data_IF_969047322635
#
_entry.id   IF_969047322635
#
_cell.length_a   1.000
_cell.length_b   1.000
_cell.length_c   1.000
_cell.angle_alpha   90.00
_cell.angle_beta   90.00
_cell.angle_gamma   90.00
#
_symmetry.space_group_name_H-M   'P 1'
#
loop_
_entity.id
_entity.type
_entity.pdbx_description
1 polymer ?
#
# COMPACT_ATOMS: atom_id res chain seq x y z
N UNK A 1 -0.49 10.31 13.39
CA UNK A 1 -0.67 10.55 12.40
C UNK A 1 -1.48 9.11 11.59
N UNK A 2 -2.30 9.04 10.79
CA UNK A 2 -2.79 8.57 9.91
C UNK A 2 -2.70 8.18 8.98
N UNK A 3 -1.99 7.43 7.89
CA UNK A 3 -1.47 7.22 6.55
C UNK A 3 -2.28 7.72 5.68
N UNK A 4 -2.17 7.93 4.27
CA UNK A 4 -3.05 8.46 3.27
C UNK A 4 -4.05 8.06 3.05
N UNK A 5 -3.94 6.06 3.41
CA UNK A 5 -4.79 5.03 3.14
C UNK A 5 -5.43 5.04 4.45
N UNK A 6 -5.86 5.60 5.39
CA UNK A 6 -6.80 5.76 6.36
C UNK A 6 -6.19 4.85 7.53
N UNK A 7 -5.42 4.21 7.41
CA UNK A 7 -5.03 3.26 8.14
C UNK A 7 -4.43 3.38 9.56
N UNK A 8 -4.53 2.91 10.87
CA UNK A 8 -3.69 3.14 11.69
C UNK A 8 -2.74 2.56 12.33
N UNK A 9 -3.01 1.17 12.29
CA UNK A 9 -1.73 0.46 12.76
C UNK A 9 -1.84 -0.55 11.45
N UNK A 10 -0.30 -0.41 10.99
CA UNK A 10 -0.57 -1.64 10.11
C UNK A 10 -0.73 -3.15 10.54
N UNK A 11 -0.46 -3.58 11.66
CA UNK A 11 -0.55 -4.89 12.53
C UNK A 11 -2.16 -5.49 12.71
N UNK A 12 -2.71 -4.33 12.94
CA UNK A 12 -4.00 -4.07 13.43
C UNK A 12 -4.86 -4.43 12.20
N UNK A 13 -4.68 -3.59 11.18
CA UNK A 13 -5.31 -3.79 9.76
C UNK A 13 -4.91 -5.26 9.20
N UNK A 14 -3.94 -5.93 9.31
CA UNK A 14 -3.65 -7.13 8.67
C UNK A 14 -2.57 -7.16 7.71
N UNK A 15 -1.82 -5.79 7.67
CA UNK A 15 -0.88 -5.57 6.89
C UNK A 15 1.13 -6.61 7.58
N UNK A 16 0.65 -6.30 8.57
CA UNK A 16 2.11 -6.90 8.97
C UNK A 16 3.32 -5.42 9.01
N UNK A 17 4.32 -6.35 8.79
CA UNK A 17 5.93 -5.17 8.68
C UNK A 17 5.90 -5.08 7.01
N UNK A 18 5.66 -5.73 6.03
CA UNK A 18 6.33 -5.40 5.10
C UNK A 18 5.15 -4.32 4.04
N UNK A 19 5.48 -3.41 4.58
CA UNK A 19 4.26 -1.99 4.04
C UNK A 19 5.54 -1.05 3.04
N UNK A 20 4.74 0.08 2.20
CA UNK A 20 5.36 1.01 1.79
C UNK A 20 4.65 2.04 1.60
N UNK A 21 5.16 3.24 1.32
CA UNK A 21 4.37 4.29 1.01
C UNK A 21 5.17 4.64 -0.60
N UNK A 22 3.84 4.70 -1.24
CA UNK A 22 4.00 4.89 -2.72
C UNK A 22 4.41 6.25 -3.51
N UNK A 23 4.45 6.38 -4.48
CA UNK A 23 4.81 7.95 -4.94
C UNK A 23 3.44 7.96 -6.14
N UNK A 24 3.19 9.15 -6.24
CA UNK A 24 2.41 9.94 -6.86
C UNK A 24 1.57 9.14 -7.97
N UNK A 25 2.42 8.35 -8.95
CA UNK A 25 2.39 7.52 -10.06
C UNK A 25 1.57 6.89 -10.02
N UNK A 26 2.09 6.12 -8.28
CA UNK A 26 1.81 4.72 -8.08
C UNK A 26 0.21 4.60 -6.94
N UNK A 27 0.02 5.53 -6.59
CA UNK A 27 -0.86 5.84 -5.20
C UNK A 27 -2.27 6.47 -5.67
N UNK A 28 -2.32 6.75 -7.00
CA UNK A 28 -3.58 6.86 -8.04
C UNK A 28 -4.45 7.38 -6.95
N UNK A 29 -4.41 8.58 -6.18
CA UNK A 29 -5.64 8.76 -5.45
C UNK A 29 -6.23 7.57 -4.22
N UNK A 30 -5.24 7.05 -3.58
CA UNK A 30 -5.68 5.78 -2.67
C UNK A 30 -6.18 4.97 -3.63
N UNK A 31 -6.48 4.58 -4.74
CA UNK A 31 -6.91 3.34 -5.67
C UNK A 31 -5.90 2.15 -5.49
N UNK A 32 -4.78 2.14 -4.48
CA UNK A 32 -4.15 0.82 -4.85
C UNK A 32 -3.67 0.77 -3.32
N UNK A 33 -4.31 1.43 -2.42
CA UNK A 33 -4.20 1.52 -0.72
C UNK A 33 -4.70 -0.30 -0.80
N UNK A 34 -4.05 -1.03 -0.55
CA UNK A 34 -4.14 -2.41 0.57
C UNK A 34 -3.50 -3.62 -0.65
N UNK A 35 -3.61 -3.10 -2.09
CA UNK A 35 -2.58 -3.64 -3.31
C UNK A 35 -1.26 -4.13 -2.51
N UNK A 36 -0.88 -5.29 -3.26
CA UNK A 36 0.75 -5.80 -3.00
C UNK A 36 1.43 -5.87 -4.16
N UNK A 37 2.66 -5.79 -3.95
CA UNK A 37 3.58 -5.86 -5.15
C UNK A 37 4.95 -6.74 -4.79
N UNK A 38 5.30 -7.66 -5.33
CA UNK A 38 6.63 -8.41 -5.47
C UNK A 38 7.72 -7.18 -5.99
N UNK A 39 8.44 -6.75 -4.93
CA UNK A 39 9.51 -6.04 -5.55
C UNK A 39 11.32 -6.65 -5.28
N UNK A 40 12.00 -6.70 -6.05
CA UNK A 40 13.76 -6.81 -6.06
C UNK A 40 14.04 -5.84 -6.43
N UNK A 41 15.69 -5.55 -5.77
CA UNK A 41 16.51 -4.60 -6.04
C UNK A 41 16.95 -5.34 -7.34
N UNK A 42 17.31 -4.37 -8.32
CA UNK A 42 18.23 -4.36 -9.41
C UNK A 42 19.83 -4.94 -9.30
N UNK A 43 19.77 -6.23 -8.68
CA UNK A 43 21.31 -6.71 -8.76
C UNK A 43 22.54 -6.37 -9.83
N UNK A 44 21.80 -6.34 -11.44
CA UNK A 44 22.62 -5.76 -12.18
C UNK A 44 23.04 -4.52 -12.22
N UNK A 45 22.23 -3.67 -12.47
CA UNK A 45 22.72 -2.24 -11.81
C UNK A 45 23.36 -1.69 -10.57
N UNK A 46 22.90 -2.80 -9.97
CA UNK A 46 23.75 -2.12 -8.09
C UNK A 46 24.09 -3.16 -7.53
N UNK A 47 24.70 -4.37 -7.80
CA UNK A 47 25.47 -5.32 -7.31
C UNK A 47 26.24 -4.88 -5.61
N UNK A 48 26.55 -3.62 -5.58
CA UNK A 48 27.10 -3.21 -4.00
C UNK A 48 25.62 -3.01 -3.03
N UNK A 49 24.43 -2.30 -2.63
CA UNK A 49 23.60 -2.83 -2.37
C UNK A 49 22.57 -3.54 -2.36
N UNK A 50 22.24 -4.29 -3.79
CA UNK A 50 21.23 -5.08 -3.53
C UNK A 50 21.86 -6.73 -2.95
N UNK A 51 21.10 -7.28 -2.78
CA UNK A 51 20.95 -8.63 -2.69
C UNK A 51 20.71 -9.50 -3.40
N UNK A 52 21.49 -10.77 -4.04
CA UNK A 52 21.19 -11.76 -4.64
C UNK A 52 20.15 -12.46 -4.75
N UNK A 53 19.28 -12.39 -5.99
CA UNK A 53 18.32 -13.37 -5.84
C UNK A 53 17.44 -13.35 -4.58
N UNK A 54 16.96 -12.37 -3.97
CA UNK A 54 16.00 -11.80 -3.10
C UNK A 54 14.79 -10.95 -3.33
N UNK A 55 13.64 -11.80 -2.59
CA UNK A 55 12.35 -10.32 -2.94
C UNK A 55 12.07 -10.54 -1.88
N UNK A 56 10.58 -9.31 -1.88
CA UNK A 56 9.63 -9.12 -0.44
C UNK A 56 8.21 -8.72 -1.13
N UNK A 57 7.83 -9.11 -0.43
CA UNK A 57 5.84 -8.61 -1.17
C UNK A 57 5.51 -7.88 -0.11
N UNK A 58 5.49 -6.23 -0.56
CA UNK A 58 5.05 -5.31 0.48
C UNK A 58 3.70 -4.89 0.08
N UNK A 59 3.05 -4.60 0.70
CA UNK A 59 1.22 -3.91 0.56
C UNK A 59 1.63 -2.32 0.73
N UNK A 60 1.24 -1.88 -0.21
CA UNK A 60 0.88 -0.10 -0.21
C UNK A 60 -0.41 0.24 0.70
N UNK A 61 0.34 0.61 1.61
CA UNK A 61 -0.02 1.10 2.94
C UNK A 61 0.03 2.88 3.08
N UNK A 62 0.03 3.50 2.52
CA UNK A 62 0.44 5.20 2.44
C UNK A 62 1.49 5.89 1.07
N UNK A 63 0.83 6.68 1.05
CA UNK A 63 1.46 7.84 0.20
C UNK A 63 2.66 8.39 0.61
N UNK A 64 3.72 8.76 -0.36
CA UNK A 64 5.27 8.78 -0.20
C UNK A 64 4.57 10.82 -1.28
N UNK A 65 4.85 11.29 -0.37
CA UNK A 65 4.39 12.69 -1.11
C UNK A 65 5.33 13.33 -2.27
N UNK A 66 4.91 14.35 -3.28
CA UNK A 66 6.11 14.81 -4.40
C UNK A 66 6.61 15.93 -2.99
N UNK A 67 7.81 16.55 -3.28
CA UNK A 67 8.90 17.53 -2.96
C UNK A 67 8.71 18.75 -3.87
N UNK A 68 8.23 18.56 -5.43
CA UNK A 68 8.27 19.24 -6.26
C UNK A 68 10.10 19.70 -6.48
N UNK A 69 10.85 19.30 -5.95
CA UNK A 69 11.85 19.80 -6.13
C UNK A 69 12.89 18.66 -7.19
N UNK A 70 12.22 17.63 -7.72
CA UNK A 70 13.10 16.45 -8.10
C UNK A 70 13.62 15.03 -7.29
N UNK A 71 12.84 15.06 -6.28
CA UNK A 71 12.68 14.13 -5.13
C UNK A 71 12.29 13.09 -6.12
N UNK A 72 12.72 11.54 -5.02
CA UNK A 72 12.03 10.14 -5.28
C UNK A 72 10.89 10.03 -6.21
N UNK A 73 9.93 10.64 -5.42
CA UNK A 73 8.65 10.55 -5.20
C UNK A 73 7.75 11.65 -6.21
N UNK A 74 8.25 12.54 -6.80
CA UNK A 74 8.09 13.36 -7.75
C UNK A 74 7.80 12.34 -9.11
N UNK A 75 6.44 12.67 -9.82
CA UNK A 75 6.47 12.28 -11.28
C UNK A 75 7.51 12.47 -12.09
N UNK A 76 7.95 11.83 -13.23
CA UNK A 76 7.39 10.71 -13.50
C UNK A 76 7.62 9.34 -12.88
N UNK A 77 8.40 9.12 -11.52
CA UNK A 77 9.18 8.49 -11.07
C UNK A 77 7.79 7.40 -10.21
N UNK A 78 8.23 5.84 -10.55
CA UNK A 78 7.20 4.96 -9.63
C UNK A 78 8.36 4.80 -8.80
N UNK A 79 8.20 4.80 -7.42
CA UNK A 79 9.28 5.05 -5.98
C UNK A 79 8.04 4.05 -4.98
N UNK A 80 8.98 3.52 -4.02
CA UNK A 80 8.56 2.64 -3.09
C UNK A 80 9.44 3.25 -1.77
N UNK A 81 8.55 4.19 -0.79
CA UNK A 81 9.24 4.52 0.25
C UNK A 81 8.78 3.14 1.06
N UNK A 82 9.90 1.89 1.25
CA UNK A 82 9.10 1.00 2.28
C UNK A 82 9.32 0.83 3.68
N UNK A 83 9.16 -0.21 4.52
CA UNK A 83 9.26 -0.44 5.89
C UNK A 83 10.77 -1.11 5.68
N UNK A 84 11.92 -0.40 6.86
CA UNK A 84 13.32 -0.78 7.06
C UNK A 84 13.41 -2.27 6.75
N UNK A 85 12.07 -3.01 7.51
CA UNK A 85 12.01 -4.54 7.44
C UNK A 85 11.82 -5.06 6.06
N UNK A 86 10.98 -4.24 5.11
CA UNK A 86 11.00 -4.77 3.66
C UNK A 86 12.16 -4.51 3.10
N UNK A 87 12.91 -3.60 3.16
CA UNK A 87 14.37 -3.02 2.18
C UNK A 87 14.80 -3.98 2.67
N UNK A 88 15.80 -4.45 4.32
CA UNK A 88 16.64 -5.11 4.45
C UNK A 88 16.83 -6.28 4.15
N UNK A 89 15.18 -6.86 3.38
CA UNK A 89 15.21 -8.16 2.66
C UNK A 89 15.42 -8.31 1.13
N UNK A 90 15.68 -7.36 0.68
CA UNK A 90 16.11 -7.06 -1.07
C UNK A 90 17.88 -6.46 -0.98
N UNK A 91 17.87 -5.32 -0.31
CA UNK A 91 19.52 -4.93 -0.16
C UNK A 91 19.70 -4.88 1.26
N UNK A 92 21.35 -4.53 1.24
CA UNK A 92 22.06 -4.56 2.50
C UNK A 92 21.87 -2.94 2.90
N UNK A 93 22.04 -2.96 4.61
CA UNK A 93 22.44 -1.85 5.33
C UNK A 93 23.44 -0.84 5.16
N UNK A 94 22.98 0.24 4.44
CA UNK A 94 24.55 1.53 4.53
C UNK A 94 23.61 2.51 4.09
N UNK A 95 24.99 3.26 3.34
CA UNK A 95 24.73 5.01 3.42
C UNK A 95 23.23 5.26 2.34
N UNK A 96 23.34 4.42 1.08
CA UNK A 96 22.67 4.71 -0.18
C UNK A 96 21.05 4.85 0.06
N UNK A 97 20.47 4.06 1.26
CA UNK A 97 19.12 4.26 1.38
C UNK A 97 17.87 4.12 0.11
N UNK A 98 18.57 4.34 -0.77
CA UNK A 98 17.78 4.47 -1.94
C UNK A 98 18.86 2.79 -3.18
N UNK A 99 18.18 2.43 -4.00
CA UNK A 99 18.33 1.31 -4.52
C UNK A 99 17.72 1.14 -5.41
N UNK A 100 17.92 0.88 -6.91
CA UNK A 100 17.22 0.39 -8.22
C UNK A 100 16.62 -0.79 -7.91
N UNK A 101 15.04 -0.48 -8.23
CA UNK A 101 13.96 -1.89 -7.64
C UNK A 101 13.66 -1.98 -9.10
N UNK A 102 13.26 -3.75 -9.29
CA UNK A 102 11.93 -4.09 -10.12
C UNK A 102 11.03 -4.47 -9.78
N UNK A 103 9.44 -4.24 -9.82
CA UNK A 103 8.35 -4.55 -9.15
C UNK A 103 7.52 -5.23 -9.87
N UNK A 104 6.21 -6.30 -9.34
CA UNK A 104 5.21 -6.34 -10.15
C UNK A 104 4.29 -6.60 -9.06
N UNK A 105 2.77 -6.58 -9.80
CA UNK A 105 1.25 -5.96 -8.69
C UNK A 105 1.32 -7.87 -9.00
N UNK A 106 1.02 -8.80 -7.44
CA UNK A 106 0.79 -10.01 -7.21
C UNK A 106 -0.13 -9.84 -6.40
N UNK A 107 -0.75 -11.35 -6.11
CA UNK A 107 -2.27 -11.26 -5.05
C UNK A 107 -1.92 -11.28 -3.78
N UNK A 108 -2.63 -10.45 -2.98
CA UNK A 108 -2.16 -10.55 -1.40
C UNK A 108 -2.76 -11.63 -0.59
N UNK A 109 -1.57 -12.11 0.38
CA UNK A 109 -2.12 -13.47 1.01
C UNK A 109 -1.93 -13.05 2.14
N UNK A 110 -3.69 -12.92 2.69
CA UNK A 110 -4.61 -12.82 4.06
C UNK A 110 -5.18 -13.72 4.40
N UNK A 111 -4.62 -13.27 5.79
CA UNK A 111 -5.58 -14.71 6.86
C UNK A 111 -6.22 -13.63 7.82
N UNK A 112 -7.49 -14.35 8.28
CA UNK A 112 -8.38 -13.76 9.19
C UNK A 112 -9.51 -12.96 8.78
N UNK A 113 -9.86 -12.89 7.42
CA UNK A 113 -10.84 -12.41 6.48
C UNK A 113 -10.69 -11.07 6.59
N UNK A 114 -11.55 -10.43 5.61
CA UNK A 114 -11.65 -8.95 5.30
C UNK A 114 -12.54 -8.27 6.26
N UNK A 115 -11.74 -7.13 6.88
CA UNK A 115 -11.92 -6.69 7.80
C UNK A 115 -12.79 -5.02 7.79
N UNK A 116 -13.70 -4.69 8.12
CA UNK A 116 -15.06 -3.57 8.40
C UNK A 116 -14.72 -2.67 9.82
N UNK A 117 -14.20 -1.48 9.24
CA UNK A 117 -14.31 -0.40 10.44
C UNK A 117 -15.39 0.59 9.76
N UNK A 118 -16.51 0.79 10.64
CA UNK A 118 -17.41 1.49 10.20
C UNK A 118 -17.10 2.35 11.52
N UNK A 119 -17.17 4.22 11.11
CA UNK A 119 -17.25 5.69 11.42
C UNK A 119 -18.09 6.38 11.05
N UNK A 120 -18.96 7.33 11.75
CA UNK A 120 -19.72 8.28 11.28
C UNK A 120 -20.29 8.90 12.34
N UNK A 121 -21.62 9.88 11.86
CA UNK A 121 -22.13 10.89 12.69
C UNK A 121 -23.95 9.89 12.19
N UNK A 122 -24.95 10.10 12.88
CA UNK A 122 -26.47 10.16 12.37
C UNK A 122 -26.63 10.30 10.65
N UNK A 123 -26.05 11.10 10.13
CA UNK A 123 -26.42 11.63 8.64
C UNK A 123 -25.33 11.33 7.80
N UNK A 124 -23.81 10.79 8.46
CA UNK A 124 -22.87 10.50 7.61
C UNK A 124 -22.53 9.05 8.15
N UNK A 125 -21.81 7.79 6.97
CA UNK A 125 -21.22 6.74 7.44
C UNK A 125 -20.28 6.90 6.51
N UNK A 126 -18.82 5.96 7.04
CA UNK A 126 -17.86 5.91 6.14
C UNK A 126 -17.28 4.16 6.68
N UNK A 127 -16.67 3.25 6.22
CA UNK A 127 -16.00 2.24 6.24
C UNK A 127 -15.10 2.00 5.80
N UNK A 128 -13.78 2.00 6.70
CA UNK A 128 -13.02 1.48 6.16
C UNK A 128 -12.69 -0.27 5.99
N UNK A 129 -12.32 -0.93 5.07
CA UNK A 129 -12.06 -1.62 4.59
C UNK A 129 -10.58 -2.21 4.72
N UNK A 130 -10.22 -3.59 5.32
CA UNK A 130 -8.64 -3.83 5.45
C UNK A 130 -8.79 -5.10 5.43
N UNK A 131 -7.53 -5.35 5.35
CA UNK A 131 -6.98 -7.22 5.24
C UNK A 131 -7.62 -7.34 3.83
N UNK A 132 -8.14 -7.20 2.84
CA UNK A 132 -8.64 -7.85 1.25
C UNK A 132 -7.30 -8.61 0.79
N UNK A 133 -8.08 -10.16 0.72
CA UNK A 133 -6.50 -10.89 -0.32
C UNK A 133 -7.25 -10.94 -1.52
N UNK A 134 -6.38 -11.15 -2.49
CA UNK A 134 -6.36 -11.42 -3.52
C UNK A 134 -6.26 -10.11 -4.35
N UNK A 135 -7.15 -9.07 -5.16
CA UNK A 135 -6.60 -7.97 -5.42
C UNK A 135 -5.43 -6.72 -4.75
N UNK A 136 -5.91 -7.35 -3.17
CA UNK A 136 -6.02 -6.44 -2.20
C UNK A 136 -6.39 -4.92 -2.09
N UNK A 137 -6.56 -4.08 -3.34
CA UNK A 137 -7.42 -3.21 -3.62
C UNK A 137 -8.72 -3.01 -3.69
N UNK A 138 -9.82 -2.48 -3.34
CA UNK A 138 -11.18 -2.07 -3.35
C UNK A 138 -11.22 -1.11 -4.64
N UNK A 139 -12.12 -1.38 -5.46
CA UNK A 139 -12.79 -1.13 -6.69
C UNK A 139 -13.74 -0.03 -5.98
N UNK A 140 -14.96 -0.80 -5.33
CA UNK A 140 -16.09 0.65 -5.59
C UNK A 140 -16.57 -0.44 -3.87
N UNK A 141 -17.60 0.24 -3.60
CA UNK A 141 -18.37 -0.26 -2.32
C UNK A 141 -20.31 -0.02 -2.49
N UNK A 142 -21.05 -0.70 -2.11
CA UNK A 142 -22.05 -0.44 -2.00
C UNK A 142 -22.83 -1.27 -0.75
N UNK A 143 -23.80 -0.08 0.03
CA UNK A 143 -24.05 -0.75 1.02
C UNK A 143 -25.90 -0.71 0.83
N UNK A 144 -26.00 -2.43 1.67
CA UNK A 144 -27.95 -2.53 1.50
C UNK A 144 -28.72 -2.28 2.40
N UNK A 145 -29.46 -1.25 2.77
CA UNK A 145 -30.43 -0.64 3.63
C UNK A 145 -31.56 -2.01 3.96
N UNK A 146 -31.24 -2.11 5.35
CA UNK A 146 -32.24 -3.30 5.70
C UNK A 146 -33.31 -3.34 5.95
N UNK A 147 -34.18 -2.34 5.85
CA UNK A 147 -35.53 -2.21 5.52
C UNK A 147 -35.71 -1.46 3.84
N UNK A 148 -35.61 -0.99 3.33
CA UNK A 148 -35.39 -0.94 1.75
C UNK A 148 -35.22 -1.80 1.13
N UNK A 149 -33.91 -2.76 1.38
CA UNK A 149 -33.42 -3.88 0.38
C UNK A 149 -32.81 -3.28 -0.59
N UNK A 150 -32.50 -1.75 -0.82
CA UNK A 150 -32.00 -1.28 -1.91
C UNK A 150 -30.30 -1.08 -1.79
N UNK A 151 -29.81 -1.33 -2.76
CA UNK A 151 -27.94 -0.89 -2.68
C UNK A 151 -27.58 0.15 -3.06
N UNK A 152 -26.98 1.05 -2.60
CA UNK A 152 -26.59 2.69 -2.99
C UNK A 152 -24.90 2.08 -2.83
N UNK A 153 -24.24 3.22 -4.19
CA UNK A 153 -23.15 3.61 -3.96
C UNK A 153 -22.26 4.29 -2.67
N UNK A 154 -21.28 3.66 -2.30
CA UNK A 154 -20.16 4.46 -1.60
C UNK A 154 -19.34 5.18 -2.42
N UNK A 155 -19.43 6.60 -2.03
CA UNK A 155 -17.82 7.36 -2.41
C UNK A 155 -16.66 6.66 -1.48
N UNK A 156 -15.11 6.94 -2.35
CA UNK A 156 -14.25 6.76 -1.90
C UNK A 156 -13.83 8.56 -1.48
N UNK A 157 -13.19 8.58 -0.84
CA UNK A 157 -12.67 9.85 0.33
C UNK A 157 -11.12 10.02 -0.54
#
# INVERSE_FOLDING_TARGET
MRGACGYDDTFHAGFGVNTAAVSTMLFRNGEVCGACYQVICDYRIDPKWCLRSRSVTITATNFCPPNNHGGWCDPPNHHFDMSMSSFLRIARQGNEGIVPILYRRVACKRRGGVRFTSKGQSNFNMVMITNVGGSGDVKGVWIRGSRTGTWLPMHRN
#
